data_IF_463560405976
#
_entry.id   IF_463560405976
#
_cell.length_a   1.000
_cell.length_b   1.000
_cell.length_c   1.000
_cell.angle_alpha   90.00
_cell.angle_beta   90.00
_cell.angle_gamma   90.00
#
_symmetry.space_group_name_H-M   'P 1'
#
loop_
_entity.id
_entity.type
_entity.pdbx_description
1 polymer ?
#
# COMPACT_ATOMS: atom_id res chain seq x y z
N UNK A 1 3.77 0.32 32.12
CA UNK A 1 3.45 0.11 30.74
C UNK A 1 4.06 0.18 29.60
N UNK A 2 5.07 -0.35 28.57
CA UNK A 2 6.07 -0.37 27.48
C UNK A 2 5.14 0.50 26.46
N UNK A 3 4.24 0.31 26.14
CA UNK A 3 3.68 0.72 24.77
C UNK A 3 3.23 2.05 25.20
N UNK A 4 3.43 3.15 25.95
CA UNK A 4 3.32 4.57 25.56
C UNK A 4 4.74 4.88 25.84
N UNK A 5 5.94 4.32 26.41
CA UNK A 5 7.16 4.53 26.29
C UNK A 5 7.51 4.11 24.89
N UNK A 6 7.15 2.78 24.18
CA UNK A 6 8.01 2.80 22.77
C UNK A 6 7.27 3.71 21.82
N UNK A 7 6.00 4.29 22.20
CA UNK A 7 5.55 5.37 21.20
C UNK A 7 5.67 6.90 21.54
N UNK A 8 6.64 6.91 22.04
CA UNK A 8 6.47 8.49 22.70
C UNK A 8 7.00 9.79 21.63
N UNK A 9 7.96 9.06 20.83
CA UNK A 9 8.61 9.78 20.03
C UNK A 9 8.01 9.86 18.44
N UNK A 10 7.17 8.99 18.44
CA UNK A 10 6.15 8.81 17.37
C UNK A 10 5.24 10.33 16.97
N UNK A 11 5.01 10.89 16.37
CA UNK A 11 4.42 11.94 15.47
C UNK A 11 2.99 11.49 15.27
N UNK A 12 1.92 12.48 15.78
CA UNK A 12 0.57 12.03 15.42
C UNK A 12 0.38 13.06 14.24
N UNK A 13 -0.21 12.25 13.01
CA UNK A 13 -0.39 13.21 12.00
C UNK A 13 -1.96 12.22 11.99
N UNK A 14 -2.06 12.68 10.32
CA UNK A 14 -3.20 11.98 9.21
C UNK A 14 -2.35 10.38 8.28
N UNK A 15 -3.17 10.11 7.79
CA UNK A 15 -2.60 9.07 6.97
C UNK A 15 -1.89 9.65 5.36
N UNK A 16 -2.37 10.96 5.28
CA UNK A 16 -1.68 11.47 3.74
C UNK A 16 -0.21 12.38 4.31
N UNK A 17 -0.19 12.45 5.67
CA UNK A 17 1.36 12.36 6.00
C UNK A 17 2.42 11.68 5.87
N UNK A 18 1.65 10.09 6.38
CA UNK A 18 2.41 8.90 5.58
C UNK A 18 2.36 8.55 4.56
N UNK A 19 1.65 8.54 3.66
CA UNK A 19 1.44 7.88 2.09
C UNK A 19 0.32 8.92 1.36
N UNK A 20 0.96 9.67 0.67
CA UNK A 20 -0.23 10.35 -0.25
C UNK A 20 -0.83 9.30 -1.67
N UNK A 21 -1.77 9.21 -1.20
CA UNK A 21 -2.39 7.91 -2.26
C UNK A 21 -3.10 8.73 -3.83
N UNK A 22 -3.03 8.38 -4.67
CA UNK A 22 -4.04 8.67 -5.81
C UNK A 22 -4.27 7.50 -6.33
N UNK A 23 -5.25 7.60 -7.11
CA UNK A 23 -5.83 6.55 -8.04
C UNK A 23 -5.27 5.87 -9.23
N UNK A 24 -5.23 4.65 -9.37
CA UNK A 24 -4.62 3.71 -10.71
C UNK A 24 -4.94 4.62 -12.12
N UNK A 25 -4.61 3.89 -13.13
CA UNK A 25 -4.49 4.34 -14.21
C UNK A 25 -5.33 2.47 -15.19
N UNK A 26 -6.55 3.44 -15.65
CA UNK A 26 -6.64 2.03 -16.16
C UNK A 26 -6.53 1.40 -17.78
N UNK A 27 -6.47 0.50 -18.13
CA UNK A 27 -5.57 -0.46 -18.91
C UNK A 27 -6.36 -1.18 -19.05
N UNK A 28 -7.18 -1.87 -20.75
CA UNK A 28 -7.19 -3.05 -20.60
C UNK A 28 -6.59 -4.14 -21.58
N UNK A 29 -6.67 -5.25 -21.13
CA UNK A 29 -5.56 -6.58 -21.82
C UNK A 29 -5.39 -6.25 -23.17
N UNK A 30 -6.08 -5.69 -23.94
CA UNK A 30 -6.26 -5.29 -25.22
C UNK A 30 -5.46 -4.21 -25.62
N UNK A 31 -5.07 -3.32 -25.47
CA UNK A 31 -3.95 -2.20 -24.77
C UNK A 31 -2.61 -2.59 -24.08
N UNK A 32 -2.53 -3.96 -23.48
CA UNK A 32 -0.95 -4.14 -22.77
C UNK A 32 -0.32 -4.82 -23.78
N UNK A 33 1.27 -4.79 -23.94
CA UNK A 33 2.18 -5.23 -24.62
C UNK A 33 3.03 -6.13 -23.71
N UNK A 34 4.03 -6.87 -23.92
CA UNK A 34 4.60 -7.82 -23.88
C UNK A 34 5.86 -7.11 -23.12
N UNK A 35 5.80 -7.41 -21.40
CA UNK A 35 6.97 -6.76 -21.16
C UNK A 35 7.12 -7.10 -19.69
N UNK A 36 8.21 -6.81 -18.68
CA UNK A 36 8.09 -7.00 -17.13
C UNK A 36 7.91 -6.25 -16.11
N UNK A 37 6.73 -5.42 -16.35
CA UNK A 37 6.24 -4.87 -15.70
C UNK A 37 4.81 -5.18 -15.11
N UNK A 38 4.55 -5.33 -13.74
CA UNK A 38 3.82 -5.96 -13.18
C UNK A 38 2.28 -4.71 -13.09
N UNK A 39 1.19 -5.12 -13.71
CA UNK A 39 0.15 -4.54 -13.61
C UNK A 39 -0.73 -5.05 -12.22
N UNK A 40 -0.64 -3.87 -11.54
CA UNK A 40 -1.29 -4.22 -9.91
C UNK A 40 -2.29 -3.44 -10.09
N UNK A 41 -3.46 -4.93 -9.59
CA UNK A 41 -4.74 -4.75 -9.37
C UNK A 41 -5.34 -5.09 -8.22
N UNK A 42 -6.74 -4.32 -7.58
CA UNK A 42 -6.72 -4.74 -6.58
C UNK A 42 -6.50 -6.33 -5.68
N UNK A 43 -7.08 -7.18 -6.96
CA UNK A 43 -6.41 -8.77 -6.50
C UNK A 43 -4.98 -8.84 -6.26
N UNK A 44 -4.02 -8.01 -7.21
CA UNK A 44 -2.59 -8.33 -6.75
C UNK A 44 -2.16 -8.11 -8.50
N UNK A 45 -0.78 -8.86 -8.63
CA UNK A 45 -0.48 -9.00 -9.77
C UNK A 45 -1.45 -9.55 -10.63
N UNK A 46 -2.04 -9.39 -12.16
CA UNK A 46 -2.78 -10.14 -12.91
C UNK A 46 -2.46 -10.03 -14.29
N UNK A 47 -1.41 -9.25 -14.27
CA UNK A 47 -0.56 -9.37 -15.57
C UNK A 47 0.29 -8.69 -15.57
N UNK A 48 1.37 -8.86 -16.90
CA UNK A 48 2.58 -7.95 -17.19
C UNK A 48 2.57 -6.75 -17.99
N UNK A 49 2.83 -5.93 -18.30
CA UNK A 49 3.23 -5.04 -19.18
C UNK A 49 4.42 -4.35 -19.67
N UNK A 50 5.08 -3.90 -20.90
CA UNK A 50 6.30 -2.79 -21.23
C UNK A 50 6.69 -1.71 -20.78
N UNK A 51 5.39 -0.90 -20.42
CA UNK A 51 5.36 0.07 -19.75
C UNK A 51 5.11 0.54 -18.07
N UNK A 52 5.61 1.47 -17.39
CA UNK A 52 5.36 1.57 -15.90
C UNK A 52 4.58 3.21 -15.89
N UNK A 53 3.50 3.36 -15.15
CA UNK A 53 3.24 4.23 -14.76
C UNK A 53 3.88 4.87 -13.17
N UNK A 54 4.06 3.91 -12.39
CA UNK A 54 4.49 4.47 -11.14
C UNK A 54 6.30 3.60 -10.69
N UNK A 55 7.02 4.43 -9.64
CA UNK A 55 8.20 4.28 -9.48
C UNK A 55 8.58 3.15 -7.82
N UNK A 56 8.91 2.25 -8.08
CA UNK A 56 9.37 1.31 -7.60
C UNK A 56 9.95 1.97 -6.17
N UNK A 57 10.23 1.60 -4.90
CA UNK A 57 9.24 0.47 -4.37
C UNK A 57 8.13 1.39 -4.08
N UNK A 58 6.73 0.65 -4.11
CA UNK A 58 5.59 1.45 -3.88
C UNK A 58 4.51 0.58 -3.48
N UNK A 59 3.45 0.66 -2.92
CA UNK A 59 2.32 0.28 -1.80
C UNK A 59 1.04 0.53 -2.69
N UNK A 60 0.46 -0.52 -2.54
CA UNK A 60 -1.36 -0.24 -3.63
C UNK A 60 -2.04 -0.59 -2.54
N UNK A 61 -3.19 0.12 -2.33
CA UNK A 61 -4.53 -0.61 -1.49
C UNK A 61 -5.53 -0.60 -3.12
N UNK A 62 -6.66 -1.86 -2.21
CA UNK A 62 -7.60 -1.81 -3.42
C UNK A 62 -8.13 -0.85 -2.92
N UNK A 63 -9.07 -0.49 -3.96
CA UNK A 63 -9.95 1.09 -3.97
C UNK A 63 -11.23 0.37 -4.36
N UNK A 64 -11.20 -0.92 -5.59
CA UNK A 64 -12.78 -1.35 -6.25
C UNK A 64 -12.26 -2.82 -5.97
N UNK A 65 -13.14 -3.43 -6.22
CA UNK A 65 -12.89 -5.11 -6.03
C UNK A 65 -12.76 -5.40 -4.76
N UNK A 66 -11.60 -6.25 -4.63
CA UNK A 66 -11.15 -6.60 -3.73
C UNK A 66 -10.56 -4.98 -2.36
N UNK A 67 -11.66 -4.03 -1.85
CA UNK A 67 -11.67 -3.44 -1.14
C UNK A 67 -10.38 -3.38 -0.20
N UNK A 68 -9.09 -2.44 0.09
CA UNK A 68 -8.42 -2.84 1.02
C UNK A 68 -7.37 -3.45 1.03
N UNK A 69 -7.28 -4.49 0.43
CA UNK A 69 -6.20 -5.33 -0.14
C UNK A 69 -5.21 -4.44 -0.19
N UNK A 70 -4.24 -5.03 0.65
CA UNK A 70 -2.85 -4.26 0.40
C UNK A 70 -1.63 -5.25 -0.59
N UNK A 71 -0.84 -4.51 -1.21
CA UNK A 71 0.25 -5.05 -1.92
C UNK A 71 1.44 -3.83 -2.26
N UNK A 72 2.37 -4.57 -2.34
CA UNK A 72 3.42 -4.09 -2.54
C UNK A 72 4.49 -4.36 -3.70
N UNK A 73 5.21 -3.46 -4.35
CA UNK A 73 6.04 -3.12 -5.75
C UNK A 73 7.17 -3.12 -5.55
N UNK A 74 8.64 -3.71 -5.02
CA UNK A 74 9.95 -3.58 -5.13
C UNK A 74 9.95 -2.91 -6.54
N UNK A 75 9.23 -2.90 -7.68
CA UNK A 75 10.39 -2.93 -9.24
C UNK A 75 8.90 -1.93 -9.50
N UNK A 76 9.15 -1.11 -10.85
CA UNK A 76 8.27 -0.11 -11.30
C UNK A 76 6.85 -0.79 -11.88
N UNK A 77 6.26 -0.34 -11.40
CA UNK A 77 4.92 -0.83 -11.93
C UNK A 77 3.87 -0.32 -12.23
N UNK A 78 2.14 -0.73 -12.73
CA UNK A 78 1.13 -0.13 -13.41
C UNK A 78 0.33 -0.28 -12.65
N UNK A 79 0.09 0.60 -11.62
CA UNK A 79 -1.21 0.64 -10.59
C UNK A 79 -2.88 0.40 -11.52
N UNK A 80 -3.14 -0.12 -11.48
CA UNK A 80 -4.78 -0.24 -12.41
C UNK A 80 -5.48 0.54 -11.45
N UNK A 81 -6.56 1.10 -12.25
CA UNK A 81 -7.60 1.95 -11.62
C UNK A 81 -8.54 1.14 -10.56
N UNK A 82 -8.57 0.21 -10.68
CA UNK A 82 -8.97 -0.31 -9.32
C UNK A 82 -8.42 0.08 -7.59
N UNK A 83 -7.37 0.46 -8.20
CA UNK A 83 -6.58 0.78 -6.81
C UNK A 83 -6.15 2.06 -6.80
N UNK A 84 -5.89 2.61 -5.16
CA UNK A 84 -5.01 3.78 -5.07
C UNK A 84 -3.45 3.58 -4.77
N UNK A 85 -2.61 4.68 -5.41
CA UNK A 85 -1.27 3.88 -5.29
C UNK A 85 -0.32 4.73 -4.47
N UNK A 86 0.59 4.27 -3.54
CA UNK A 86 1.83 5.41 -2.77
C UNK A 86 1.95 6.53 -4.18
N UNK A 87 1.61 7.80 -4.72
CA UNK A 87 1.76 8.61 -5.35
C UNK A 87 3.07 9.44 -4.70
N UNK A 88 3.42 9.80 -3.05
CA UNK A 88 4.49 10.27 -2.54
C UNK A 88 4.13 9.43 -1.22
N UNK A 89 5.60 8.69 -0.76
CA UNK A 89 5.80 8.22 1.05
C UNK A 89 5.74 9.05 1.88
N UNK A 90 6.21 9.98 1.58
CA UNK A 90 6.54 11.19 2.65
C UNK A 90 7.45 11.39 3.00
N UNK A 91 8.54 10.86 2.46
CA UNK A 91 9.58 10.06 3.10
C UNK A 91 9.87 8.87 4.06
N UNK A 92 8.87 8.05 4.09
CA UNK A 92 8.44 7.22 4.96
C UNK A 92 9.15 5.86 4.41
N UNK A 93 9.59 4.71 4.97
CA UNK A 93 9.59 3.51 4.88
C UNK A 93 8.83 3.40 3.98
N UNK A 94 8.45 2.45 2.54
CA UNK A 94 7.89 1.75 2.11
C UNK A 94 7.55 0.56 2.53
N UNK A 95 8.20 -0.21 3.54
CA UNK A 95 7.90 -1.43 3.71
C UNK A 95 7.46 -1.45 5.04
N UNK A 96 7.92 -0.19 5.44
CA UNK A 96 6.87 0.21 7.10
C UNK A 96 5.41 0.68 6.71
N UNK A 97 5.40 1.37 5.57
CA UNK A 97 4.28 2.08 5.26
C UNK A 97 3.23 0.91 4.76
N UNK A 98 3.96 -0.32 3.96
CA UNK A 98 2.91 -1.28 3.86
C UNK A 98 2.46 -2.35 4.85
N UNK A 99 3.16 -2.24 6.08
CA UNK A 99 2.65 -3.38 6.92
C UNK A 99 1.81 -2.55 8.13
N UNK A 100 1.88 -1.27 8.12
CA UNK A 100 1.52 -0.07 8.97
C UNK A 100 -0.55 -0.61 8.06
N UNK A 101 -0.68 -0.23 6.60
CA UNK A 101 -1.63 -0.25 6.19
C UNK A 101 -2.49 -1.65 6.87
N UNK A 102 -1.62 -2.54 7.34
CA UNK A 102 -2.49 -3.75 7.08
C UNK A 102 -3.09 -3.63 8.24
N UNK A 103 -2.77 -2.73 9.21
CA UNK A 103 -3.17 -2.92 11.05
C UNK A 103 -4.72 -1.92 9.95
N UNK A 104 -4.83 -1.15 8.96
CA UNK A 104 -6.27 -0.69 9.43
C UNK A 104 -6.94 -1.19 7.91
N UNK A 105 -8.68 -1.43 9.32
CA UNK A 105 -9.76 -2.14 8.19
C UNK A 105 -10.32 -0.55 7.50
N UNK A 106 -10.15 -0.59 6.23
CA UNK A 106 -10.30 0.17 5.41
C UNK A 106 -11.95 -0.05 4.82
N UNK A 107 -12.35 -1.86 4.79
CA UNK A 107 -13.68 -2.13 4.63
C UNK A 107 -14.65 -1.52 5.52
N UNK A 108 -14.42 -0.65 6.37
CA UNK A 108 -15.01 0.07 7.45
C UNK A 108 -15.21 1.44 6.56
N UNK A 109 -15.44 1.98 5.13
CA UNK A 109 -15.57 3.16 4.57
C UNK A 109 -16.63 2.61 3.67
N UNK A 110 -16.97 0.98 3.01
CA UNK A 110 -17.58 0.61 2.83
C UNK A 110 -19.45 1.10 3.24
N UNK A 111 -19.65 2.11 2.60
CA UNK A 111 -20.94 2.83 2.93
C UNK A 111 -22.20 1.98 2.61
N UNK A 112 -22.33 0.22 2.24
CA UNK A 112 -23.27 -0.51 2.15
C UNK A 112 -23.78 -0.13 0.85
N UNK A 113 -23.25 0.12 -0.35
CA UNK A 113 -23.10 0.27 -1.64
C UNK A 113 -23.43 -1.03 -2.20
N UNK A 114 -24.03 -1.76 -3.27
CA UNK A 114 -23.98 -2.60 -4.24
C UNK A 114 -22.02 -2.51 -4.68
N UNK A 115 -21.46 -1.46 -4.73
CA UNK A 115 -20.39 -1.52 -6.03
C UNK A 115 -19.40 -0.62 -4.98
N UNK A 116 -18.60 -0.99 -3.93
CA UNK A 116 -18.33 -0.14 -3.38
C UNK A 116 -17.10 0.31 -3.33
N UNK A 117 -16.56 1.40 -3.68
CA UNK A 117 -15.10 2.00 -3.42
C UNK A 117 -15.20 3.14 -2.71
N UNK A 118 -13.50 2.77 -2.18
CA UNK A 118 -12.55 3.16 -1.54
C UNK A 118 -12.00 4.72 -2.13
N UNK A 119 -12.23 6.23 -1.46
CA UNK A 119 -12.34 7.48 -1.93
C UNK A 119 -10.75 7.73 -1.10
N UNK A 120 -10.08 8.09 -1.72
CA UNK A 120 -9.08 8.79 -0.58
C UNK A 120 -8.90 9.74 -0.02
N UNK A 121 -9.91 10.32 -0.63
CA UNK A 121 -10.48 11.58 0.27
C UNK A 121 -10.94 11.17 1.69
N UNK A 122 -11.27 9.78 2.22
CA UNK A 122 -12.34 9.05 3.21
C UNK A 122 -10.63 8.95 4.77
N UNK A 123 -9.40 8.42 3.30
CA UNK A 123 -8.98 7.82 4.48
C UNK A 123 -7.95 8.86 4.72
N UNK A 124 -7.87 9.34 3.47
CA UNK A 124 -6.63 11.32 3.56
C UNK A 124 -6.52 11.31 5.12
N UNK A 125 -7.93 11.67 5.84
CA UNK A 125 -7.98 12.38 7.34
C UNK A 125 -7.75 11.19 8.03
N UNK A 126 -7.59 10.22 8.15
CA UNK A 126 -7.43 9.01 9.17
C UNK A 126 -6.37 9.45 9.97
N UNK A 127 -6.17 9.50 11.47
CA UNK A 127 -5.25 9.69 12.27
C UNK A 127 -4.39 8.38 12.40
N UNK A 128 -3.10 9.11 12.17
CA UNK A 128 -1.86 7.97 12.44
C UNK A 128 -0.99 8.62 13.48
N UNK A 129 -0.42 7.39 13.76
CA UNK A 129 0.89 7.53 14.84
C UNK A 129 2.13 7.33 13.79
N UNK A 130 2.72 8.18 13.40
CA UNK A 130 4.37 8.08 12.32
C UNK A 130 5.38 7.62 13.24
N UNK A 131 6.45 6.73 13.46
CA UNK A 131 7.66 6.67 13.74
C UNK A 131 8.83 7.50 13.54
N UNK A 132 9.90 8.00 13.86
CA UNK A 132 11.24 7.80 13.62
C UNK A 132 11.46 6.78 12.30
N UNK A 133 12.42 7.87 11.48
CA UNK A 133 12.77 6.97 10.39
C UNK A 133 13.44 5.70 10.77
N UNK A 134 14.83 5.54 11.54
CA UNK A 134 15.60 4.62 12.09
C UNK A 134 14.03 3.13 12.77
N UNK A 135 13.35 3.58 13.49
CA UNK A 135 12.17 2.87 14.42
C UNK A 135 11.30 2.45 12.56
N UNK A 136 11.52 2.54 11.95
CA UNK A 136 10.36 2.44 10.99
C UNK A 136 10.96 1.51 9.58
N UNK A 137 12.31 0.98 9.89
CA UNK A 137 13.80 0.84 9.06
C UNK A 137 13.77 -0.27 10.06
N UNK A 138 14.01 -0.61 11.38
CA UNK A 138 13.68 -1.31 12.51
C UNK A 138 12.26 -2.37 12.18
N UNK A 139 10.96 -2.42 12.45
CA UNK A 139 9.57 -2.52 12.74
C UNK A 139 9.79 -3.47 11.05
N UNK A 140 10.26 -2.46 9.47
CA UNK A 140 10.09 -3.00 8.43
C UNK A 140 10.79 -4.19 8.50
N UNK A 141 12.44 -4.23 8.57
CA UNK A 141 12.93 -5.13 8.55
C UNK A 141 12.91 -6.50 9.45
N UNK A 142 12.18 -6.31 10.40
CA UNK A 142 11.74 -7.79 11.28
C UNK A 142 10.56 -8.21 10.91
N UNK A 143 9.90 -6.90 10.12
CA UNK A 143 8.39 -7.74 9.60
C UNK A 143 8.47 -8.03 8.40
N UNK A 144 9.49 -7.73 7.61
CA UNK A 144 9.97 -8.83 6.58
C UNK A 144 10.80 -9.96 6.61
N UNK A 145 11.56 -10.21 7.80
CA UNK A 145 11.93 -11.46 8.13
C UNK A 145 10.90 -12.42 8.28
N UNK A 146 9.66 -12.03 8.79
CA UNK A 146 8.68 -12.70 9.25
C UNK A 146 8.31 -13.15 8.17
N UNK A 147 7.56 -12.29 7.25
CA UNK A 147 7.22 -12.59 5.73
C UNK A 147 8.01 -13.91 5.15
N UNK A 148 9.50 -13.12 4.79
CA UNK A 148 10.29 -14.46 4.41
C UNK A 148 10.39 -15.70 4.72
N UNK A 149 10.14 -15.54 6.23
CA UNK A 149 10.16 -17.13 7.06
C UNK A 149 8.94 -17.89 6.78
N UNK A 150 8.01 -17.15 6.45
CA UNK A 150 6.45 -17.70 6.60
C UNK A 150 6.29 -18.20 5.18
N UNK A 151 6.94 -17.73 3.97
CA UNK A 151 7.39 -17.97 2.68
C UNK A 151 8.18 -19.01 2.66
N UNK A 152 8.88 -19.26 3.26
CA UNK A 152 9.92 -20.43 3.07
C UNK A 152 9.36 -21.34 3.35
N UNK A 153 8.82 -21.62 4.95
CA UNK A 153 7.99 -22.58 5.03
C UNK A 153 6.39 -23.23 4.21
N UNK A 154 6.47 -22.30 3.04
CA UNK A 154 5.39 -22.74 2.86
C UNK A 154 5.39 -23.71 1.64
N UNK A 155 6.67 -23.72 0.94
CA UNK A 155 7.62 -24.56 -0.25
C UNK A 155 7.54 -25.73 0.06
#
# INVERSE_FOLDING_TARGET
>A
MTMGLATKHWTKGKLQDLVFFQRGFDITRAQQTDGPVPVVSSSGVTSYHSEAMARGPGVVIGRKGTLGSVHYSEVDYWPHDTTLWSKDLRGNNPRFVYFYLHTINFKRFDVGNSNPTLNRNHIHDLPVLIPPSDTQTRIAGILSAYDDLIENNRR
#
